data_IF_395726287984
#
_entry.id   IF_395726287984
#
_cell.length_a   1.000
_cell.length_b   1.000
_cell.length_c   1.000
_cell.angle_alpha   90.00
_cell.angle_beta   90.00
_cell.angle_gamma   90.00
#
_symmetry.space_group_name_H-M   'P 1'
#
loop_
_entity.id
_entity.type
_entity.pdbx_description
1 polymer ?
#
# COMPACT_ATOMS: atom_id res chain seq x y z
N UNK A 1 30.44 -17.22 7.09
CA UNK A 1 30.23 -16.45 5.99
C UNK A 1 29.18 -16.39 4.88
N UNK A 2 28.99 -17.64 4.44
CA UNK A 2 27.98 -17.68 3.62
C UNK A 2 26.67 -17.41 3.52
N UNK A 3 26.01 -17.42 5.45
CA UNK A 3 24.81 -16.67 5.64
C UNK A 3 24.46 -15.32 5.38
N UNK A 4 25.31 -14.46 5.41
CA UNK A 4 25.11 -12.89 5.30
C UNK A 4 24.95 -12.57 4.07
N UNK A 5 25.81 -12.88 2.69
CA UNK A 5 25.65 -12.47 1.57
C UNK A 5 24.73 -12.99 1.10
N UNK A 6 24.26 -14.42 1.32
CA UNK A 6 22.55 -14.76 1.15
C UNK A 6 21.37 -13.46 1.50
N UNK A 7 21.36 -13.13 3.21
CA UNK A 7 20.34 -12.59 3.00
C UNK A 7 20.48 -11.38 2.50
N UNK A 8 21.67 -10.81 2.39
CA UNK A 8 21.58 -9.48 1.67
C UNK A 8 21.22 -9.38 0.78
N UNK A 9 20.87 -10.93 -0.35
CA UNK A 9 20.93 -10.60 -1.64
C UNK A 9 18.97 -10.91 -1.57
N UNK A 10 18.37 -11.59 -0.76
CA UNK A 10 17.51 -11.62 -0.35
C UNK A 10 16.96 -10.47 -0.04
N UNK A 11 17.30 -9.98 0.76
CA UNK A 11 16.49 -8.37 0.80
C UNK A 11 16.45 -7.35 -0.57
N UNK A 12 17.89 -7.64 -1.04
CA UNK A 12 17.88 -6.91 -2.86
C UNK A 12 16.89 -7.64 -3.22
N UNK A 13 16.24 -8.61 -3.46
CA UNK A 13 15.37 -8.95 -4.22
C UNK A 13 14.28 -8.54 -3.82
N UNK A 14 13.80 -8.49 -2.50
CA UNK A 14 12.41 -8.14 -2.05
C UNK A 14 12.58 -6.18 -2.22
N UNK A 15 13.52 -5.91 -1.94
CA UNK A 15 13.34 -4.24 -1.97
C UNK A 15 13.46 -4.26 -3.35
N UNK A 16 13.63 -4.73 -4.67
CA UNK A 16 13.05 -4.59 -5.85
C UNK A 16 12.36 -5.04 -6.65
N UNK A 17 11.85 -6.20 -5.71
CA UNK A 17 10.35 -6.64 -5.69
C UNK A 17 9.16 -5.36 -5.32
N UNK A 18 9.60 -4.69 -4.47
CA UNK A 18 8.43 -3.83 -3.88
C UNK A 18 9.02 -2.71 -4.65
N UNK A 19 9.82 -2.08 -4.98
CA UNK A 19 9.93 -1.29 -6.17
C UNK A 19 9.13 -0.90 -7.68
N UNK A 20 9.38 -2.81 -7.99
CA UNK A 20 8.34 -2.37 -9.06
C UNK A 20 7.46 -2.70 -8.98
N UNK A 21 6.67 -3.49 -8.13
CA UNK A 21 5.46 -3.78 -7.54
C UNK A 21 4.27 -2.40 -7.26
N UNK A 22 5.03 -1.39 -6.55
CA UNK A 22 4.62 -0.41 -6.13
C UNK A 22 5.48 1.23 -6.69
N UNK A 23 5.77 1.12 -7.77
CA UNK A 23 6.38 2.22 -8.49
C UNK A 23 6.16 3.52 -7.91
N UNK A 24 7.28 4.22 -7.31
CA UNK A 24 7.08 6.08 -6.98
C UNK A 24 7.15 5.68 -5.51
N UNK A 25 7.44 4.49 -4.60
CA UNK A 25 7.59 5.26 -3.09
C UNK A 25 8.29 5.89 -2.47
N UNK A 26 8.55 6.32 -1.20
CA UNK A 26 9.19 7.31 -0.57
C UNK A 26 10.41 6.46 -0.22
N UNK A 27 11.69 6.81 0.11
CA UNK A 27 12.55 5.94 0.61
C UNK A 27 12.10 5.74 2.39
N UNK A 28 11.21 6.01 2.98
CA UNK A 28 10.60 5.70 4.12
C UNK A 28 10.15 4.83 3.82
N UNK A 29 9.17 5.04 2.57
CA UNK A 29 8.01 3.79 2.89
C UNK A 29 8.87 2.65 2.29
N UNK A 30 9.84 2.48 1.31
CA UNK A 30 10.71 1.14 0.99
C UNK A 30 11.49 0.75 2.11
N UNK A 31 11.65 1.89 3.31
CA UNK A 31 12.84 0.97 4.32
C UNK A 31 11.22 0.62 5.34
N UNK A 32 10.44 1.15 5.83
CA UNK A 32 9.12 -0.20 6.22
C UNK A 32 8.83 -1.10 5.94
N UNK A 33 9.02 -1.72 4.39
CA UNK A 33 8.81 -3.10 4.42
C UNK A 33 9.99 -3.89 4.96
N UNK A 34 11.03 -3.13 5.38
CA UNK A 34 11.74 -4.03 6.41
C UNK A 34 11.60 -3.45 7.75
N UNK A 35 10.81 -4.43 8.77
CA UNK A 35 10.26 -3.92 9.73
C UNK A 35 12.13 -4.45 10.55
N UNK A 36 12.41 -3.81 11.47
CA UNK A 36 13.46 -3.72 12.71
C UNK A 36 14.61 -3.87 11.56
N UNK A 37 14.62 -3.71 10.32
CA UNK A 37 15.80 -3.42 9.33
C UNK A 37 16.13 -2.45 9.02
N UNK A 38 15.25 -0.79 8.82
CA UNK A 38 14.54 0.18 8.70
C UNK A 38 16.34 0.52 8.33
N UNK A 39 17.63 0.41 8.95
CA UNK A 39 18.71 1.17 8.35
C UNK A 39 19.56 0.36 7.30
N UNK A 40 19.40 -0.97 7.72
CA UNK A 40 20.18 -1.49 6.46
C UNK A 40 19.51 -1.68 5.26
N UNK A 41 18.14 -1.50 5.05
CA UNK A 41 17.51 -1.08 3.77
C UNK A 41 17.75 0.48 3.21
N UNK A 42 17.99 1.21 4.18
CA UNK A 42 18.63 2.30 3.70
C UNK A 42 19.60 2.44 2.94
N UNK A 43 20.72 1.56 3.38
CA UNK A 43 22.01 1.57 2.92
C UNK A 43 21.77 0.26 1.99
N UNK A 44 21.10 -0.25 1.77
CA UNK A 44 21.07 -1.60 0.70
C UNK A 44 20.60 -0.59 -0.52
N UNK A 45 19.32 0.22 -0.32
CA UNK A 45 18.79 0.87 -1.33
C UNK A 45 19.47 2.02 -2.11
N UNK A 46 20.66 2.81 -1.04
CA UNK A 46 21.57 3.71 -1.65
C UNK A 46 22.76 3.13 -2.27
N UNK A 47 23.08 2.05 -2.48
CA UNK A 47 23.85 0.78 -2.62
C UNK A 47 23.62 0.52 -4.30
N UNK A 48 22.37 0.56 -4.50
CA UNK A 48 21.44 -0.39 -5.62
C UNK A 48 20.98 1.34 -6.06
N UNK A 49 21.04 2.29 -5.93
CA UNK A 49 21.24 3.70 -6.89
C UNK A 49 22.61 3.96 -7.12
N UNK A 50 23.49 3.77 -6.58
CA UNK A 50 24.81 3.87 -7.00
C UNK A 50 25.46 2.80 -7.93
N UNK A 51 24.57 1.59 -8.11
CA UNK A 51 24.54 0.81 -9.16
C UNK A 51 23.90 0.77 -10.50
N UNK A 52 22.89 1.61 -10.26
CA UNK A 52 22.14 1.93 -11.44
C UNK A 52 20.92 0.75 -11.60
N UNK A 53 20.60 0.42 -10.47
CA UNK A 53 19.89 -0.81 -10.50
C UNK A 53 18.18 -0.30 -9.86
N UNK A 54 18.27 0.95 -9.45
CA UNK A 54 16.99 1.59 -8.88
C UNK A 54 17.18 3.53 -9.47
N UNK A 55 16.33 3.93 -9.88
CA UNK A 55 16.40 5.49 -10.69
C UNK A 55 15.60 6.31 -9.53
N UNK A 56 15.96 7.43 -8.62
CA UNK A 56 15.50 8.14 -8.15
C UNK A 56 14.83 9.71 -8.38
N UNK A 57 14.10 10.06 -8.89
CA UNK A 57 13.45 11.12 -9.61
C UNK A 57 13.85 12.45 -8.84
N UNK A 58 13.11 13.39 -9.18
CA UNK A 58 13.78 14.65 -8.64
C UNK A 58 12.33 14.81 -7.40
N UNK A 59 11.24 14.27 -7.56
CA UNK A 59 10.38 14.08 -6.53
C UNK A 59 10.64 13.49 -5.12
N UNK A 60 11.73 12.87 -4.68
CA UNK A 60 12.87 11.98 -4.01
C UNK A 60 11.87 10.59 -4.00
N UNK A 61 11.47 10.17 -4.82
CA UNK A 61 10.62 8.89 -4.95
C UNK A 61 11.09 8.26 -5.84
N UNK A 62 11.53 6.64 -5.91
CA UNK A 62 12.18 5.45 -6.26
C UNK A 62 11.17 4.82 -7.54
N UNK A 63 12.10 4.38 -8.40
CA UNK A 63 11.33 2.98 -9.50
C UNK A 63 12.25 2.71 -10.06
N UNK A 64 12.06 1.38 -10.67
CA UNK A 64 12.87 0.31 -11.16
C UNK A 64 13.37 0.73 -12.51
N UNK A 65 12.78 1.77 -13.34
CA UNK A 65 13.10 2.31 -14.27
C UNK A 65 12.23 3.83 -14.90
N UNK A 66 12.88 4.53 -15.92
CA UNK A 66 12.24 5.58 -16.43
C UNK A 66 10.81 5.53 -16.46
N UNK A 67 10.48 4.21 -17.28
CA UNK A 67 9.13 4.13 -17.83
C UNK A 67 8.24 3.91 -16.85
N UNK A 68 8.15 3.24 -15.69
CA UNK A 68 7.78 3.53 -14.35
C UNK A 68 7.43 4.51 -13.82
N UNK A 69 7.87 5.86 -14.40
CA UNK A 69 7.66 7.37 -13.59
C UNK A 69 6.61 7.40 -14.26
N UNK A 70 6.31 7.59 -15.38
CA UNK A 70 5.00 7.79 -16.15
C UNK A 70 3.85 7.16 -15.92
N UNK A 71 3.78 6.14 -15.19
CA UNK A 71 2.34 5.51 -15.07
C UNK A 71 2.38 5.59 -13.02
N UNK A 72 3.14 6.07 -12.56
CA UNK A 72 2.94 6.07 -11.17
C UNK A 72 1.76 7.14 -10.36
N UNK A 73 0.82 6.01 -9.86
CA UNK A 73 -0.38 6.26 -9.01
C UNK A 73 -0.38 6.95 -7.78
N UNK A 74 -0.72 8.39 -7.32
CA UNK A 74 -0.55 9.43 -6.27
C UNK A 74 -1.35 8.05 -5.39
N UNK A 75 -2.18 7.77 -5.76
CA UNK A 75 -3.60 7.24 -4.49
C UNK A 75 -2.60 5.43 -4.29
N UNK A 76 -1.93 4.95 -4.76
CA UNK A 76 -1.19 3.98 -4.49
C UNK A 76 -0.65 4.06 -3.95
N UNK A 77 0.25 5.32 -3.68
CA UNK A 77 1.35 5.05 -2.70
C UNK A 77 0.83 5.39 -1.56
N UNK A 78 -0.19 6.31 -1.27
CA UNK A 78 -1.35 6.32 -0.25
C UNK A 78 -1.54 5.03 0.65
N UNK A 79 -2.05 3.93 -0.50
CA UNK A 79 -2.46 2.63 -0.24
C UNK A 79 -1.16 2.36 0.64
N UNK A 80 -0.43 2.17 0.46
CA UNK A 80 0.66 1.60 0.71
C UNK A 80 1.34 2.12 2.49
N UNK A 81 1.20 3.45 2.67
CA UNK A 81 1.08 3.35 3.91
C UNK A 81 0.33 3.14 5.11
N UNK A 82 -1.02 2.46 4.54
CA UNK A 82 -1.99 1.51 5.06
C UNK A 82 -1.40 0.37 5.62
N UNK A 83 -0.99 -0.20 4.13
CA UNK A 83 -0.32 -1.50 4.46
C UNK A 83 0.75 -1.77 5.29
N UNK A 84 1.32 -0.50 5.32
CA UNK A 84 3.17 -0.53 5.83
C UNK A 84 2.68 -0.30 7.61
N UNK A 85 1.25 0.17 8.18
CA UNK A 85 0.94 -0.09 9.58
C UNK A 85 0.73 -1.25 9.89
N UNK A 86 0.30 -2.33 9.08
CA UNK A 86 0.61 -3.97 9.69
C UNK A 86 1.48 -4.76 8.84
N UNK A 87 2.44 -4.49 8.33
CA UNK A 87 3.25 -5.36 7.71
C UNK A 87 3.65 -6.36 8.66
N UNK A 88 4.08 -6.49 9.50
CA UNK A 88 4.87 -7.27 10.48
C UNK A 88 3.52 -8.71 10.60
N UNK A 89 2.37 -8.26 9.85
CA UNK A 89 1.09 -9.68 9.97
C UNK A 89 0.92 -9.67 8.44
N UNK A 90 1.65 -9.02 7.78
CA UNK A 90 1.55 -9.53 6.40
C UNK A 90 2.11 -10.61 5.67
N UNK A 91 1.27 -12.03 5.64
CA UNK A 91 1.96 -13.17 5.17
C UNK A 91 2.32 -12.96 3.23
N UNK A 92 1.64 -12.18 2.58
CA UNK A 92 1.66 -11.76 1.36
C UNK A 92 0.97 -10.19 0.75
N UNK A 93 1.33 -9.62 -0.01
CA UNK A 93 0.61 -8.35 -0.94
C UNK A 93 1.15 -8.09 -2.59
N UNK A 94 0.14 -7.89 -3.01
CA UNK A 94 0.29 -7.42 -4.60
C UNK A 94 -0.35 -6.13 -4.44
N UNK A 95 -0.25 -5.55 -5.84
CA UNK A 95 -1.23 -4.93 -6.86
C UNK A 95 -2.66 -5.64 -7.06
N UNK A 96 -3.47 -4.65 -6.80
CA UNK A 96 -5.46 -5.36 -7.13
C UNK A 96 -5.73 -4.98 -8.51
N UNK A 97 -6.78 -5.15 -8.78
CA UNK A 97 -7.50 -4.77 -10.09
C UNK A 97 -8.76 -3.80 -9.51
N UNK A 98 -8.59 -2.47 -9.98
CA UNK A 98 -9.61 -1.32 -9.81
C UNK A 98 -11.14 -2.35 -9.18
N UNK A 99 -12.01 -1.91 -8.33
CA UNK A 99 -11.35 -0.05 -7.77
C UNK A 99 -10.24 -0.49 -6.48
N UNK A 100 -10.06 -1.83 -6.36
CA UNK A 100 -8.77 -2.20 -5.09
C UNK A 100 -7.06 -1.47 -5.72
N UNK A 101 -6.34 -1.15 -4.64
CA UNK A 101 -5.63 -0.39 -4.99
C UNK A 101 -4.43 -1.93 -4.36
N UNK A 102 -4.52 -2.76 -3.78
CA UNK A 102 -3.77 -3.35 -2.64
C UNK A 102 -4.79 -4.78 -2.47
N UNK A 103 -4.34 -5.87 -2.57
CA UNK A 103 -4.36 -6.73 -2.16
C UNK A 103 -3.42 -7.71 -1.57
N UNK A 104 -3.83 -7.99 0.04
CA UNK A 104 -3.08 -8.38 0.69
C UNK A 104 -3.64 -9.65 1.96
N UNK A 105 -2.68 -10.47 2.40
CA UNK A 105 -3.18 -11.85 2.86
C UNK A 105 -2.46 -11.40 4.41
N UNK A 106 -3.30 -10.99 5.46
CA UNK A 106 -2.79 -10.69 6.95
C UNK A 106 -3.68 -11.84 8.28
N UNK A 107 -3.09 -12.42 9.36
CA UNK A 107 -3.10 -13.00 9.62
C UNK A 107 -4.53 -14.24 9.59
N UNK A 108 -3.92 -15.05 8.68
CA UNK A 108 -5.07 -16.04 7.60
C UNK A 108 -6.55 -15.15 7.61
N UNK A 109 -6.53 -13.75 6.61
CA UNK A 109 -7.51 -12.95 6.34
C UNK A 109 -7.13 -12.23 4.81
N UNK A 110 -7.96 -12.62 3.78
CA UNK A 110 -7.76 -11.68 2.97
C UNK A 110 -8.48 -10.12 2.89
N UNK A 111 -7.50 -9.21 2.49
CA UNK A 111 -7.79 -7.93 2.44
C UNK A 111 -7.98 -6.67 1.40
N UNK A 112 -8.30 -5.72 1.11
CA UNK A 112 -8.37 -4.99 -0.19
C UNK A 112 -8.03 -3.83 0.68
N UNK A 113 -7.27 -3.05 0.48
CA UNK A 113 -7.11 -1.71 0.34
C UNK A 113 -7.78 -0.90 -0.75
N UNK A 114 -8.57 -0.45 -0.85
CA UNK A 114 -9.57 0.07 -1.22
C UNK A 114 -9.42 1.62 -1.68
N UNK A 115 -8.96 2.78 -2.20
CA UNK A 115 -8.52 4.37 -2.46
C UNK A 115 -10.04 4.42 -2.68
N UNK A 116 -10.38 5.77 -2.28
CA UNK A 116 -12.05 6.26 -2.54
C UNK A 116 -11.37 7.98 -2.89
N UNK A 117 -11.22 8.34 -4.42
CA UNK A 117 -10.86 9.36 -4.62
C UNK A 117 -12.34 10.56 -3.57
N UNK A 118 -12.00 11.57 -3.96
CA UNK A 118 -13.52 12.17 -3.88
C UNK A 118 -14.12 12.85 -5.19
N UNK A 119 -15.39 12.75 -4.88
CA UNK A 119 -16.51 12.78 -6.34
C UNK A 119 -16.54 11.28 -7.47
N UNK A 120 -15.44 10.54 -6.49
CA UNK A 120 -15.83 8.74 -7.02
C UNK A 120 -16.81 7.84 -6.07
N UNK A 121 -16.98 8.26 -5.03
CA UNK A 121 -17.73 7.77 -4.14
C UNK A 121 -19.07 6.35 -4.81
N UNK A 122 -20.60 7.18 -5.26
CA UNK A 122 -21.29 6.75 -6.00
C UNK A 122 -20.50 5.06 -7.11
N UNK A 123 -19.88 5.56 -7.88
CA UNK A 123 -19.06 4.97 -8.69
C UNK A 123 -18.55 3.69 -8.42
N UNK A 124 -17.50 4.12 -7.38
CA UNK A 124 -16.74 3.10 -6.44
C UNK A 124 -17.99 2.16 -5.81
N UNK A 125 -19.12 2.82 -5.12
CA UNK A 125 -19.64 2.04 -3.76
C UNK A 125 -20.68 1.17 -5.13
N UNK A 126 -21.18 1.18 -5.87
CA UNK A 126 -21.63 0.49 -7.32
C UNK A 126 -20.91 -0.55 -7.37
N UNK A 127 -19.75 -0.47 -7.80
CA UNK A 127 -18.53 -1.53 -7.85
C UNK A 127 -18.36 -2.54 -6.93
N UNK A 128 -18.27 -1.91 -5.91
CA UNK A 128 -17.85 -3.60 -4.94
C UNK A 128 -19.15 -3.80 -4.32
N UNK A 129 -20.48 -3.66 -4.54
CA UNK A 129 -21.97 -4.44 -4.52
C UNK A 129 -21.88 -5.57 -5.24
N UNK A 130 -21.07 -5.16 -6.83
CA UNK A 130 -21.26 -6.62 -7.14
C UNK A 130 -20.60 -7.99 -6.73
N UNK A 131 -21.67 -8.93 -6.87
CA UNK A 131 -20.93 -10.96 -6.24
C UNK A 131 -19.26 -10.37 -6.92
N UNK A 132 -18.51 -10.86 -5.75
CA UNK A 132 -16.91 -10.99 -6.29
C UNK A 132 -16.70 -12.63 -5.75
N UNK A 133 -16.43 -13.91 -6.42
CA UNK A 133 -16.26 -15.02 -5.69
C UNK A 133 -15.14 -15.18 -4.26
N UNK A 134 -14.54 -14.21 -4.11
CA UNK A 134 -13.33 -13.90 -2.76
C UNK A 134 -13.01 -12.55 -2.36
N UNK A 135 -14.23 -12.17 -1.91
CA UNK A 135 -14.07 -10.67 -1.81
C UNK A 135 -13.68 -10.67 -0.43
N UNK A 136 -12.41 -10.32 -0.25
CA UNK A 136 -11.73 -9.91 1.31
C UNK A 136 -12.62 -8.81 1.84
N UNK A 137 -11.89 -8.66 2.90
CA UNK A 137 -12.43 -7.61 4.15
C UNK A 137 -12.27 -6.48 3.40
N UNK A 138 -12.24 -4.91 3.88
CA UNK A 138 -11.93 -3.63 2.65
C UNK A 138 -11.78 -2.73 4.03
N UNK A 139 -10.40 -2.84 3.40
CA UNK A 139 -10.17 -1.24 4.17
C UNK A 139 -9.88 0.00 3.28
N UNK A 140 -10.57 0.92 3.39
CA UNK A 140 -11.24 1.97 2.87
C UNK A 140 -10.37 2.93 2.95
N UNK A 141 -9.79 3.84 2.07
CA UNK A 141 -8.65 5.00 2.24
C UNK A 141 -9.63 6.37 1.40
N UNK A 142 -10.01 7.23 2.36
CA UNK A 142 -10.67 8.34 1.98
C UNK A 142 -10.04 9.05 2.05
N UNK A 143 -10.25 10.46 1.39
CA UNK A 143 -9.51 11.84 1.62
C UNK A 143 -9.71 12.89 2.47
N UNK A 144 -11.49 12.63 2.63
CA UNK A 144 -11.73 13.18 3.56
C UNK A 144 -12.71 12.27 4.08
N UNK A 145 -12.63 13.01 5.66
CA UNK A 145 -13.69 12.15 6.65
C UNK A 145 -15.24 12.15 6.71
N UNK A 146 -15.34 12.70 5.61
CA UNK A 146 -16.82 13.29 5.30
C UNK A 146 -17.50 11.97 4.44
N UNK A 147 -17.08 11.76 3.26
CA UNK A 147 -17.01 10.64 2.25
C UNK A 147 -17.43 9.23 3.23
N UNK A 148 -17.25 9.25 4.15
CA UNK A 148 -17.53 8.07 5.29
C UNK A 148 -18.98 7.88 5.16
N UNK A 149 -19.56 9.07 5.33
CA UNK A 149 -21.01 9.24 5.55
C UNK A 149 -22.19 8.83 4.31
N UNK A 150 -20.85 8.62 2.91
CA UNK A 150 -21.87 8.78 1.91
C UNK A 150 -21.41 7.17 1.59
N UNK A 151 -20.82 6.40 2.31
CA UNK A 151 -19.76 5.27 1.32
C UNK A 151 -21.13 3.93 2.28
N UNK A 152 -21.77 3.45 1.37
CA UNK A 152 -22.10 1.83 1.60
C UNK A 152 -21.60 0.60 0.78
N UNK A 153 -20.43 0.18 1.59
CA UNK A 153 -19.91 -0.78 1.00
C UNK A 153 -19.74 -2.07 1.99
N UNK A 154 -19.61 -3.13 1.00
CA UNK A 154 -20.01 -4.49 1.79
C UNK A 154 -18.52 -5.06 2.35
N UNK A 155 -18.34 -6.09 3.47
CA UNK A 155 -17.58 -6.01 3.84
C UNK A 155 -16.17 -5.20 4.77
N UNK A 156 -16.88 -3.89 4.86
CA UNK A 156 -15.61 -2.63 5.17
C UNK A 156 -15.01 -3.50 6.51
N UNK A 157 -13.98 -3.30 6.69
CA UNK A 157 -13.00 -3.69 8.11
C UNK A 157 -12.90 -2.20 8.83
N UNK A 158 -12.79 -1.25 8.19
CA UNK A 158 -12.37 0.00 8.48
C UNK A 158 -12.06 1.24 7.55
N UNK A 159 -12.27 2.73 7.55
CA UNK A 159 -12.22 3.52 7.14
C UNK A 159 -11.00 4.45 7.74
N UNK A 160 -10.00 4.95 7.00
CA UNK A 160 -8.69 5.28 7.08
C UNK A 160 -9.05 7.10 6.13
N UNK A 161 -7.80 7.93 6.74
CA UNK A 161 -7.14 8.75 5.91
C UNK A 161 -5.38 8.69 6.03
N UNK A 162 -4.93 9.61 5.16
CA UNK A 162 -3.45 9.37 4.86
C UNK A 162 -3.09 10.73 4.78
N UNK A 163 -2.58 11.16 5.56
CA UNK A 163 -1.66 12.50 5.42
C UNK A 163 -0.36 12.50 4.84
N UNK A 164 -0.03 14.14 4.22
CA UNK A 164 1.36 14.12 3.52
C UNK A 164 2.36 13.08 4.29
N UNK A 165 2.70 13.02 5.62
CA UNK A 165 3.87 12.73 6.10
C UNK A 165 3.20 11.29 6.17
N UNK A 166 2.78 10.40 5.84
CA UNK A 166 1.99 9.12 5.65
C UNK A 166 1.68 8.61 6.96
N UNK A 167 1.14 9.68 8.14
CA UNK A 167 0.59 9.38 9.08
C UNK A 167 -0.96 8.92 8.79
N UNK A 168 -1.10 7.84 8.87
CA UNK A 168 -2.77 6.83 8.68
C UNK A 168 -3.48 7.27 10.13
N UNK A 169 -4.71 7.44 10.18
CA UNK A 169 -5.94 7.68 10.88
C UNK A 169 -6.94 6.69 10.81
N UNK A 170 -7.47 6.07 11.65
CA UNK A 170 -8.53 5.22 11.41
C UNK A 170 -9.80 5.72 11.77
N UNK A 171 -10.91 5.28 11.44
CA UNK A 171 -12.01 5.37 11.50
C UNK A 171 -13.31 4.04 11.77
N UNK A 172 -14.20 4.33 12.25
CA UNK A 172 -15.32 3.17 11.90
C UNK A 172 -16.56 3.82 11.77
N UNK A 173 -17.61 3.30 11.24
CA UNK A 173 -18.69 3.78 10.95
C UNK A 173 -19.86 3.20 12.33
N UNK A 174 -19.90 4.15 13.42
CA UNK A 174 -20.89 3.26 14.55
C UNK A 174 -21.98 2.46 13.43
N UNK A 175 -22.24 0.91 13.71
CA UNK A 175 -23.17 0.37 13.52
C UNK A 175 -24.73 0.97 14.27
N UNK A 176 -25.40 1.74 13.45
CA UNK A 176 -26.35 1.68 13.78
C UNK A 176 -27.72 0.53 14.46
N UNK A 177 -27.35 0.74 15.22
CA UNK A 177 -28.10 0.01 16.67
C UNK A 177 -29.76 -0.35 15.98
N UNK A 178 -30.17 -1.22 15.26
CA UNK A 178 -31.38 -1.88 14.37
C UNK A 178 -32.44 -1.97 15.85
N UNK A 179 -32.92 -0.96 16.03
CA UNK A 179 -33.78 -0.86 16.94
C UNK A 179 -35.54 -1.67 17.04
#
# INVERSE_FOLDING_TARGET
>A
MKNRAAIYQREAAEMLHNISLYPGLTEEQLCRFFPEKEATAKTLLAHMLKEGRVYRAENCRYYANQEARNNADKDLSRCVWVLLDFIDQVEYHTVAEFPAAILCFANGELYEIVPIPQGKETMICQLLHKPQKDAGKRIVVVEDTSQIELLDIPQVAGFCTVAEDGTVSYYKKEAALES
#
